data_IF_406400409303
#
_entry.id   IF_406400409303
#
_cell.length_a   1.000
_cell.length_b   1.000
_cell.length_c   1.000
_cell.angle_alpha   90.00
_cell.angle_beta   90.00
_cell.angle_gamma   90.00
#
_symmetry.space_group_name_H-M   'P 1'
#
loop_
_entity.id
_entity.type
_entity.pdbx_description
1 polymer ?
#
# COMPACT_ATOMS: atom_id res chain seq x y z
N UNK A 1 -45.35 58.47 -51.46
CA UNK A 1 -44.79 59.11 -50.04
C UNK A 1 -44.31 57.57 -48.74
N UNK A 2 -43.21 57.17 -49.35
CA UNK A 2 -42.91 55.63 -48.56
C UNK A 2 -42.51 56.29 -47.12
N UNK A 3 -43.49 55.14 -46.01
CA UNK A 3 -43.07 54.68 -45.02
C UNK A 3 -42.37 53.86 -44.44
N UNK A 4 -41.44 53.41 -43.47
CA UNK A 4 -40.30 52.34 -43.58
C UNK A 4 -40.54 51.74 -42.52
N UNK A 5 -40.57 50.19 -43.12
CA UNK A 5 -40.41 49.04 -42.36
C UNK A 5 -39.68 49.19 -40.86
N UNK A 6 -40.29 48.46 -39.54
CA UNK A 6 -39.11 48.40 -38.43
C UNK A 6 -38.97 46.67 -38.83
N UNK A 7 -37.88 46.35 -38.43
CA UNK A 7 -37.56 44.70 -38.62
C UNK A 7 -37.09 44.59 -37.32
N UNK A 8 -38.16 43.78 -36.37
CA UNK A 8 -37.89 42.96 -35.29
C UNK A 8 -37.20 41.95 -34.75
N UNK A 9 -35.58 42.07 -34.37
CA UNK A 9 -34.89 41.33 -34.62
C UNK A 9 -35.20 40.22 -32.92
N UNK A 10 -35.57 39.40 -33.11
CA UNK A 10 -36.09 38.19 -31.97
C UNK A 10 -34.65 37.63 -31.44
N UNK A 11 -33.94 37.95 -29.91
CA UNK A 11 -33.47 37.54 -29.98
C UNK A 11 -33.62 36.04 -29.33
N UNK A 12 -32.61 34.99 -29.45
CA UNK A 12 -33.18 33.60 -29.26
C UNK A 12 -32.26 33.39 -28.16
N UNK A 13 -32.73 33.43 -26.65
CA UNK A 13 -31.47 33.05 -25.92
C UNK A 13 -31.77 31.91 -25.49
N UNK A 14 -30.84 30.89 -25.68
CA UNK A 14 -30.68 29.05 -25.34
C UNK A 14 -30.65 29.51 -23.86
N UNK A 15 -31.71 28.87 -23.19
CA UNK A 15 -31.33 28.55 -21.59
C UNK A 15 -30.76 27.30 -21.85
N UNK A 16 -29.66 26.92 -21.93
CA UNK A 16 -28.53 25.87 -20.94
C UNK A 16 -29.32 25.83 -19.60
N UNK A 17 -29.99 24.54 -19.95
CA UNK A 17 -30.36 24.19 -18.57
C UNK A 17 -28.96 23.41 -17.55
N UNK A 18 -29.61 23.69 -15.98
CA UNK A 18 -27.98 23.67 -14.97
C UNK A 18 -28.14 21.92 -14.99
N UNK A 19 -28.37 21.14 -15.60
CA UNK A 19 -28.48 20.03 -15.33
C UNK A 19 -27.58 19.50 -16.55
N UNK A 20 -27.44 20.07 -17.91
CA UNK A 20 -26.32 20.11 -18.95
C UNK A 20 -25.27 20.91 -18.45
N UNK A 21 -24.94 21.21 -17.24
CA UNK A 21 -23.94 21.85 -17.27
C UNK A 21 -22.91 21.01 -16.26
N UNK A 22 -23.67 20.55 -15.13
CA UNK A 22 -23.35 19.82 -14.13
C UNK A 22 -22.89 18.52 -14.82
N UNK A 23 -23.71 17.97 -15.79
CA UNK A 23 -23.17 16.37 -16.69
C UNK A 23 -21.85 16.52 -17.47
N UNK A 24 -21.70 18.36 -18.11
CA UNK A 24 -20.22 18.33 -18.37
C UNK A 24 -19.11 18.71 -17.39
N UNK A 25 -19.35 18.89 -16.18
CA UNK A 25 -18.12 18.79 -15.24
C UNK A 25 -17.71 17.14 -14.56
N UNK A 26 -18.52 16.37 -14.55
CA UNK A 26 -18.15 15.16 -14.38
C UNK A 26 -17.78 14.09 -15.27
N UNK A 27 -17.55 14.63 -16.31
CA UNK A 27 -17.09 14.00 -17.40
C UNK A 27 -15.94 14.22 -18.07
N UNK A 28 -14.91 14.50 -17.11
CA UNK A 28 -13.55 15.45 -17.72
C UNK A 28 -12.23 14.52 -16.90
N UNK A 29 -13.01 14.58 -15.66
CA UNK A 29 -11.68 13.69 -14.62
C UNK A 29 -10.52 12.95 -15.24
N UNK A 30 -9.01 12.51 -15.52
CA UNK A 30 -8.36 11.77 -15.27
C UNK A 30 -8.94 10.04 -15.09
N UNK A 31 -9.27 9.16 -16.15
CA UNK A 31 -9.31 8.03 -15.83
C UNK A 31 -8.58 7.55 -14.11
N UNK A 32 -9.15 7.28 -13.06
CA UNK A 32 -8.45 6.78 -11.73
C UNK A 32 -8.05 5.00 -12.21
N UNK A 33 -6.72 5.04 -11.69
CA UNK A 33 -6.23 3.48 -11.70
C UNK A 33 -7.22 3.53 -9.65
N UNK A 34 -7.92 2.10 -9.86
CA UNK A 34 -8.27 1.41 -8.69
C UNK A 34 -7.66 0.76 -7.99
N UNK A 35 -6.71 0.94 -7.12
CA UNK A 35 -5.69 0.61 -6.17
C UNK A 35 -6.65 -0.67 -5.23
N UNK A 36 -7.77 -0.50 -5.16
CA UNK A 36 -7.82 -1.54 -4.17
C UNK A 36 -9.29 -1.34 -3.73
N UNK A 37 -10.11 -1.83 -2.61
CA UNK A 37 -11.35 -1.64 -1.76
C UNK A 37 -11.03 -1.05 -0.39
N UNK A 38 -12.41 -0.39 0.45
CA UNK A 38 -12.36 -0.03 1.68
C UNK A 38 -12.74 -1.35 1.94
N UNK A 39 -12.88 -1.56 3.55
CA UNK A 39 -13.94 -2.56 4.58
C UNK A 39 -15.16 -2.92 3.79
N UNK A 40 -15.59 -1.92 3.66
CA UNK A 40 -17.32 -1.74 2.84
C UNK A 40 -17.07 -2.40 1.26
N UNK A 41 -16.02 -2.02 0.93
CA UNK A 41 -16.13 -1.90 -0.54
C UNK A 41 -15.93 -1.02 -1.78
N UNK A 42 -15.83 0.17 -0.81
CA UNK A 42 -15.63 1.04 -1.47
C UNK A 42 -14.25 1.26 -2.49
N UNK A 43 -14.22 2.04 -3.86
CA UNK A 43 -13.08 1.74 -4.61
C UNK A 43 -12.26 2.84 -3.94
N UNK A 44 -10.92 2.30 -3.99
CA UNK A 44 -9.75 3.73 -3.52
C UNK A 44 -8.89 3.68 -4.97
N UNK A 45 -8.61 4.82 -5.16
CA UNK A 45 -8.44 5.45 -6.47
C UNK A 45 -7.07 6.15 -6.38
N UNK A 46 -6.56 6.16 -7.21
CA UNK A 46 -5.10 7.15 -7.87
C UNK A 46 -5.33 7.47 -8.94
N UNK A 47 -4.85 9.05 -9.01
CA UNK A 47 -4.74 9.47 -10.25
C UNK A 47 -3.18 10.28 -10.83
N UNK A 48 -2.76 9.28 -11.29
CA UNK A 48 -1.53 9.60 -12.27
C UNK A 48 -1.45 10.57 -13.16
N UNK A 49 0.12 10.97 -12.86
CA UNK A 49 0.87 11.95 -13.67
C UNK A 49 1.91 12.31 -13.59
N UNK A 50 2.85 12.63 -15.16
CA UNK A 50 4.24 12.64 -15.75
C UNK A 50 4.62 10.59 -15.92
N UNK A 51 5.78 10.21 -16.39
CA UNK A 51 6.27 9.53 -17.17
C UNK A 51 7.32 8.69 -16.35
N UNK A 52 7.96 9.68 -15.24
CA UNK A 52 9.39 9.50 -15.11
C UNK A 52 9.56 7.98 -14.17
N UNK A 53 10.84 7.60 -14.38
CA UNK A 53 10.92 6.42 -12.82
C UNK A 53 10.77 6.87 -12.06
N UNK A 54 11.23 7.77 -10.98
CA UNK A 54 10.45 8.02 -9.84
C UNK A 54 9.22 8.27 -9.50
N UNK A 55 8.89 6.85 -8.48
CA UNK A 55 6.98 7.17 -8.38
C UNK A 55 7.39 8.14 -7.00
N UNK A 56 6.16 9.27 -6.99
CA UNK A 56 6.27 9.84 -6.12
C UNK A 56 4.57 9.90 -5.77
N UNK A 57 4.60 9.74 -4.30
CA UNK A 57 3.14 9.55 -3.93
C UNK A 57 2.43 10.92 -2.85
N UNK A 58 1.35 11.46 -3.40
CA UNK A 58 0.72 12.44 -2.07
C UNK A 58 -0.47 11.44 -1.85
N UNK A 59 -0.79 11.24 -0.36
CA UNK A 59 -2.06 10.46 -0.05
C UNK A 59 -2.88 11.50 0.66
N UNK A 60 -4.23 11.62 0.64
CA UNK A 60 -5.11 12.61 1.42
C UNK A 60 -5.92 12.03 2.17
N UNK A 61 -7.08 12.20 3.23
CA UNK A 61 -7.78 11.85 3.88
C UNK A 61 -7.90 10.22 4.02
N UNK A 62 -6.30 10.22 4.97
CA UNK A 62 -6.02 8.68 6.04
C UNK A 62 -7.14 8.81 6.66
N UNK A 63 -7.32 9.71 7.63
CA UNK A 63 -8.53 9.98 8.22
C UNK A 63 -9.92 10.50 7.52
N UNK A 64 -11.33 9.79 8.07
CA UNK A 64 -12.21 10.14 7.14
C UNK A 64 -12.62 11.62 7.44
N UNK A 65 -14.18 11.89 7.90
CA UNK A 65 -14.47 13.55 7.77
C UNK A 65 -13.71 14.51 8.31
N UNK A 66 -12.93 14.20 9.94
CA UNK A 66 -12.38 15.36 9.87
C UNK A 66 -10.94 15.82 8.85
N UNK A 67 -10.62 15.27 8.25
CA UNK A 67 -9.78 15.67 7.14
C UNK A 67 -10.13 15.57 5.83
N UNK A 68 -11.70 16.25 5.66
CA UNK A 68 -12.09 16.11 4.41
C UNK A 68 -11.48 17.59 3.42
N UNK A 69 -10.56 18.10 4.20
CA UNK A 69 -10.21 19.54 3.53
C UNK A 69 -9.06 18.94 2.87
N UNK A 70 -7.75 17.55 3.08
CA UNK A 70 -7.06 17.01 2.63
C UNK A 70 -7.48 16.25 1.14
N UNK A 71 -8.74 16.16 1.73
CA UNK A 71 -9.53 15.11 0.22
C UNK A 71 -9.96 16.25 -0.72
N UNK A 72 -10.26 17.71 -0.60
CA UNK A 72 -10.33 18.57 -1.05
C UNK A 72 -9.31 19.06 -1.64
N UNK A 73 -7.77 19.06 -1.30
CA UNK A 73 -6.79 19.62 -1.50
C UNK A 73 -6.21 18.58 -2.65
N UNK A 74 -6.24 17.29 -2.03
CA UNK A 74 -5.98 16.46 -3.44
C UNK A 74 -6.78 16.01 -4.56
N UNK A 75 -8.13 16.98 -4.59
CA UNK A 75 -8.65 17.35 -5.56
C UNK A 75 -8.25 18.47 -6.47
N UNK A 76 -7.69 19.81 -5.33
CA UNK A 76 -7.37 20.76 -6.46
C UNK A 76 -6.17 20.44 -7.20
N UNK A 77 -4.98 19.33 -6.47
CA UNK A 77 -3.69 19.07 -7.12
C UNK A 77 -3.57 18.48 -8.56
N UNK A 78 -4.94 17.28 -8.53
CA UNK A 78 -5.57 16.91 -9.48
C UNK A 78 -5.53 17.62 -10.72
N UNK A 79 -6.45 18.62 -10.06
CA UNK A 79 -7.34 19.47 -11.39
C UNK A 79 -5.65 20.39 -11.71
N UNK A 80 -5.27 20.49 -10.93
CA UNK A 80 -3.79 21.85 -11.34
C UNK A 80 -3.07 21.47 -12.00
N UNK A 81 -2.15 19.80 -11.52
CA UNK A 81 -1.60 18.65 -12.43
C UNK A 81 -1.73 18.36 -13.90
N UNK A 82 -2.74 18.43 -13.94
CA UNK A 82 -3.66 18.01 -15.41
C UNK A 82 -3.72 19.03 -16.19
N UNK A 83 -3.98 20.13 -15.69
CA UNK A 83 -3.45 21.70 -16.51
C UNK A 83 -2.14 21.96 -16.93
N UNK A 84 -1.45 21.38 -15.78
CA UNK A 84 0.21 22.32 -15.48
C UNK A 84 1.07 20.61 -15.96
N UNK A 85 0.78 19.46 -16.76
CA UNK A 85 1.91 18.38 -16.40
C UNK A 85 3.31 18.88 -16.61
N UNK A 86 3.75 20.28 -17.01
CA UNK A 86 5.42 20.60 -17.26
C UNK A 86 5.62 20.93 -15.81
N UNK A 87 4.74 21.23 -14.70
CA UNK A 87 5.79 21.51 -13.40
C UNK A 87 6.18 19.63 -13.07
N UNK A 88 5.33 18.80 -13.21
CA UNK A 88 6.29 17.82 -12.96
C UNK A 88 7.05 17.32 -13.60
N UNK A 89 8.86 17.22 -12.92
CA UNK A 89 10.14 17.34 -13.09
C UNK A 89 9.44 15.74 -14.37
N UNK A 90 10.07 15.61 -15.17
CA UNK A 90 10.25 14.34 -16.33
C UNK A 90 10.61 13.27 -15.54
N UNK A 91 12.25 13.14 -14.68
CA UNK A 91 12.13 12.38 -13.90
C UNK A 91 11.04 11.36 -12.80
N UNK A 92 10.32 12.13 -12.42
CA UNK A 92 8.73 12.13 -11.86
C UNK A 92 7.95 11.32 -12.81
N UNK A 93 6.88 10.68 -11.62
CA UNK A 93 5.62 9.83 -11.86
C UNK A 93 4.89 10.33 -10.83
N UNK A 94 4.06 11.23 -10.86
CA UNK A 94 3.27 11.52 -9.57
C UNK A 94 2.20 10.62 -9.36
N UNK A 95 1.54 10.10 -8.07
CA UNK A 95 -0.14 9.49 -7.93
C UNK A 95 -0.25 10.27 -7.04
N UNK A 96 -1.60 10.73 -7.04
CA UNK A 96 -2.64 11.54 -6.20
C UNK A 96 -3.10 10.43 -5.67
N UNK A 97 -3.92 9.74 -4.14
CA UNK A 97 -5.03 9.34 -3.64
C UNK A 97 -5.73 10.44 -3.15
N UNK A 98 -7.20 10.61 -3.80
CA UNK A 98 -7.71 12.05 -2.59
C UNK A 98 -8.06 11.00 -1.46
N UNK A 99 -8.53 10.50 -1.51
CA UNK A 99 -9.17 9.68 -0.36
C UNK A 99 -8.95 7.96 -0.04
N UNK A 100 -7.99 8.02 1.22
CA UNK A 100 -7.65 6.47 1.03
C UNK A 100 -8.81 6.28 2.58
N UNK A 101 -9.43 7.03 3.31
CA UNK A 101 -10.21 6.04 3.58
C UNK A 101 -11.83 6.43 3.70
N UNK A 102 -12.44 6.20 2.45
CA UNK A 102 -13.80 6.46 1.89
C UNK A 102 -14.78 6.05 3.11
N UNK A 103 -14.49 4.96 3.36
CA UNK A 103 -15.48 4.64 4.41
C UNK A 103 -16.02 5.84 5.78
N UNK A 104 -14.77 5.88 6.31
CA UNK A 104 -14.88 6.99 7.09
C UNK A 104 -15.43 8.28 6.66
N UNK A 105 -14.99 8.81 5.74
CA UNK A 105 -15.58 10.27 5.51
C UNK A 105 -17.09 9.66 5.26
N UNK A 106 -17.23 9.09 4.72
CA UNK A 106 -19.19 8.50 4.47
C UNK A 106 -19.91 8.03 5.98
N UNK A 107 -19.38 7.56 6.29
CA UNK A 107 -19.83 7.33 8.56
C UNK A 107 -19.64 8.68 9.15
N UNK A 108 -18.94 9.53 8.90
CA UNK A 108 -18.51 10.90 9.59
C UNK A 108 -17.44 10.53 10.79
N UNK A 109 -16.58 9.69 10.60
CA UNK A 109 -15.34 8.88 11.40
C UNK A 109 -14.01 9.55 10.54
N UNK A 110 -12.96 9.42 12.04
CA UNK A 110 -11.69 9.70 11.80
C UNK A 110 -10.85 8.46 11.41
N UNK A 111 -11.97 7.28 12.38
CA UNK A 111 -11.68 5.64 11.66
C UNK A 111 -12.01 5.12 10.60
N UNK A 112 -11.42 4.00 10.14
CA UNK A 112 -12.52 3.29 8.92
C UNK A 112 -13.75 2.65 9.25
N UNK A 113 -14.46 2.26 8.29
CA UNK A 113 -15.43 1.31 8.57
C UNK A 113 -15.55 0.14 10.16
N UNK A 114 -14.69 -0.44 10.54
CA UNK A 114 -14.09 -1.20 11.62
C UNK A 114 -13.71 -0.50 12.58
N UNK A 115 -14.11 0.80 13.01
CA UNK A 115 -13.38 1.87 14.21
C UNK A 115 -12.19 1.57 14.12
N UNK A 116 -11.22 1.36 13.08
CA UNK A 116 -9.73 1.35 13.32
C UNK A 116 -9.00 2.56 12.72
N UNK A 117 -8.18 3.40 13.80
CA UNK A 117 -7.60 4.76 13.09
C UNK A 117 -6.16 4.15 11.86
N UNK A 118 -6.87 4.49 10.69
CA UNK A 118 -5.33 3.48 9.92
C UNK A 118 -4.00 4.44 10.13
N UNK A 119 -3.83 5.46 10.63
CA UNK A 119 -2.60 5.91 10.81
C UNK A 119 -2.05 5.51 12.09
N UNK A 120 -2.85 4.33 12.30
CA UNK A 120 -2.22 4.05 13.71
C UNK A 120 -1.93 2.14 14.32
N UNK A 121 -2.50 1.82 12.39
CA UNK A 121 -2.57 0.03 12.16
C UNK A 121 -1.25 -0.58 11.12
N UNK A 122 -0.43 0.37 10.85
CA UNK A 122 0.61 -0.02 10.23
C UNK A 122 1.89 -1.11 10.77
N UNK A 123 2.65 -1.95 10.11
CA UNK A 123 3.84 -2.54 11.26
C UNK A 123 4.61 -1.54 11.39
N UNK A 124 5.28 -1.24 12.35
CA UNK A 124 5.81 -0.01 12.62
C UNK A 124 7.19 -1.12 13.14
N UNK A 125 7.04 -1.62 13.39
CA UNK A 125 8.05 -2.99 13.99
C UNK A 125 9.75 -3.31 13.54
N UNK A 126 9.03 -2.68 12.26
CA UNK A 126 10.56 -3.01 11.18
C UNK A 126 11.69 -2.09 10.89
N UNK A 127 11.51 -1.07 12.13
CA UNK A 127 12.50 0.19 12.09
C UNK A 127 13.17 -0.32 13.51
N UNK A 128 14.41 0.45 13.90
CA UNK A 128 15.56 -0.02 14.82
C UNK A 128 14.55 1.12 16.03
N UNK A 129 13.14 1.52 16.17
CA UNK A 129 12.58 2.78 16.90
C UNK A 129 11.55 2.20 18.18
N UNK A 130 11.56 0.88 18.73
CA UNK A 130 10.68 0.60 19.34
C UNK A 130 9.40 1.12 20.17
N UNK A 131 9.86 2.63 20.22
CA UNK A 131 8.48 3.58 20.94
C UNK A 131 7.64 3.94 19.92
N UNK A 132 8.13 3.39 18.55
CA UNK A 132 7.09 3.81 17.53
C UNK A 132 5.89 2.43 17.38
N UNK A 133 6.47 1.65 18.30
CA UNK A 133 5.97 0.33 18.06
C UNK A 133 4.49 -0.09 17.44
N UNK A 134 4.22 -0.43 17.28
CA UNK A 134 2.39 -0.98 16.49
C UNK A 134 1.69 -1.28 17.85
N UNK A 135 0.67 -1.05 18.51
CA UNK A 135 0.31 -1.31 19.48
C UNK A 135 -1.49 -1.50 19.27
N UNK A 136 -2.13 -2.07 19.70
CA UNK A 136 -4.26 -1.52 19.93
C UNK A 136 -4.30 -0.73 20.48
N UNK A 137 -3.95 -0.25 21.81
CA UNK A 137 -4.32 0.70 22.82
C UNK A 137 -3.24 2.25 22.10
N UNK A 138 -3.61 3.13 21.34
CA UNK A 138 -2.81 4.02 20.78
C UNK A 138 -3.97 5.39 21.03
N UNK A 139 -3.19 6.65 21.12
CA UNK A 139 -3.07 7.92 20.87
C UNK A 139 -3.81 8.50 19.84
N UNK A 140 -4.90 8.54 19.78
CA UNK A 140 -6.03 9.32 18.49
C UNK A 140 -5.70 10.93 18.89
N UNK A 141 -6.35 11.67 18.42
CA UNK A 141 -6.51 13.49 17.92
C UNK A 141 -6.70 13.69 19.56
N UNK A 142 -5.96 14.69 19.52
CA UNK A 142 -6.12 15.19 20.93
C UNK A 142 -5.34 14.78 22.08
N UNK A 143 -4.68 13.40 21.73
CA UNK A 143 -4.24 12.67 22.76
C UNK A 143 -4.77 11.77 23.58
N UNK A 144 -6.31 11.44 22.92
CA UNK A 144 -6.92 10.52 23.48
C UNK A 144 -6.64 8.85 23.70
N UNK A 145 -6.66 8.42 24.07
CA UNK A 145 -6.09 7.55 24.71
C UNK A 145 -7.51 6.07 24.14
N UNK A 146 -7.04 4.98 23.29
CA UNK A 146 -8.32 4.45 23.00
C UNK A 146 -7.80 3.33 22.29
N UNK A 147 -8.40 2.08 21.89
CA UNK A 147 -8.18 0.55 21.29
C UNK A 147 -8.24 0.93 19.85
N UNK A 148 -7.90 2.13 19.06
CA UNK A 148 -8.09 2.01 17.29
C UNK A 148 -6.94 1.79 16.81
N UNK A 149 -6.28 1.12 17.06
CA UNK A 149 -5.21 0.58 16.33
C UNK A 149 -5.09 -0.75 15.75
N UNK A 150 -6.26 -1.54 16.10
CA UNK A 150 -7.17 -2.48 15.17
C UNK A 150 -6.58 -3.73 16.08
N UNK A 151 -6.99 -5.10 15.92
CA UNK A 151 -6.65 -6.43 15.93
C UNK A 151 -5.34 -6.44 16.33
N UNK A 152 -4.86 -6.23 15.25
CA UNK A 152 -3.07 -6.33 14.47
C UNK A 152 -2.56 -5.12 13.53
N UNK A 153 -1.18 -5.26 13.29
CA UNK A 153 -0.86 -4.57 12.45
C UNK A 153 -1.44 -5.31 11.06
N UNK A 154 -1.52 -4.05 10.01
CA UNK A 154 -2.08 -4.08 8.64
C UNK A 154 -3.01 -5.08 8.88
N UNK A 155 -4.35 -4.85 9.91
CA UNK A 155 -5.72 -5.74 10.09
C UNK A 155 -6.18 -4.90 8.89
N UNK A 156 -6.32 -3.83 8.30
CA UNK A 156 -7.93 -3.48 7.89
C UNK A 156 -6.88 -3.60 5.78
N UNK A 157 -7.89 -3.14 5.10
CA UNK A 157 -7.50 -3.36 3.70
C UNK A 157 -6.97 -2.38 3.42
N UNK A 158 -7.30 -1.17 4.02
CA UNK A 158 -6.93 0.28 3.68
C UNK A 158 -5.50 0.42 4.00
N UNK A 159 -5.29 -0.03 5.02
CA UNK A 159 -3.68 0.13 5.13
C UNK A 159 -3.21 -1.42 4.50
N UNK A 160 -3.62 -2.83 4.13
CA UNK A 160 -3.10 -3.29 2.82
C UNK A 160 -2.79 -2.39 1.57
N UNK A 161 -3.78 -2.02 1.30
CA UNK A 161 -4.17 -1.11 -0.48
C UNK A 161 -2.74 -0.39 0.00
N UNK A 162 -2.40 0.65 0.75
CA UNK A 162 -1.55 1.69 0.62
C UNK A 162 -0.23 1.12 0.80
N UNK A 163 0.50 0.30 2.35
CA UNK A 163 1.28 -0.79 1.80
C UNK A 163 1.67 -1.58 0.19
N UNK A 164 0.47 -2.11 -0.13
CA UNK A 164 0.76 -2.64 -1.81
C UNK A 164 1.24 -1.51 -2.78
N UNK A 165 0.21 -0.66 -2.65
CA UNK A 165 1.07 0.63 -3.40
C UNK A 165 2.12 1.62 -3.23
N UNK A 166 2.82 1.23 -2.07
CA UNK A 166 4.18 2.14 -2.14
C UNK A 166 5.44 1.48 -2.13
N UNK A 167 5.47 0.13 -2.46
CA UNK A 167 6.39 -0.75 -2.00
C UNK A 167 7.58 -0.14 -3.37
N UNK A 168 6.75 0.26 -4.56
CA UNK A 168 7.53 0.69 -5.44
C UNK A 168 7.72 2.42 -5.29
N UNK A 169 7.53 2.83 -4.62
CA UNK A 169 7.65 4.29 -4.54
C UNK A 169 9.00 5.10 -4.02
N UNK A 170 9.51 5.95 -4.21
CA UNK A 170 10.44 6.59 -4.15
C UNK A 170 10.27 7.48 -3.02
N UNK A 171 8.97 8.22 -3.11
CA UNK A 171 9.01 8.91 -2.08
C UNK A 171 7.67 9.05 -1.72
N UNK A 172 6.83 9.51 -0.64
CA UNK A 172 5.33 9.65 -0.34
C UNK A 172 4.96 10.92 0.83
N UNK A 173 3.77 11.49 0.33
CA UNK A 173 3.36 12.67 1.57
C UNK A 173 2.25 12.43 1.87
N UNK A 174 1.82 12.04 3.24
CA UNK A 174 0.63 11.59 3.84
C UNK A 174 0.23 13.09 4.19
N UNK A 175 -0.68 13.71 3.64
CA UNK A 175 -1.43 15.12 4.30
C UNK A 175 -2.35 14.57 5.51
N UNK A 176 -2.14 15.90 6.57
CA UNK A 176 -3.79 15.32 7.70
C UNK A 176 -3.44 16.85 7.84
N UNK A 177 -4.31 17.06 9.18
CA UNK A 177 -4.50 18.45 9.49
C UNK A 177 -4.75 18.21 11.30
N UNK A 178 -5.03 19.05 11.65
CA UNK A 178 -4.74 20.38 11.85
C UNK A 178 -3.25 21.62 12.88
N UNK A 179 -2.50 21.37 12.35
CA UNK A 179 -1.26 22.07 13.17
C UNK A 179 -0.16 22.71 12.55
N UNK A 180 -0.31 22.84 11.49
CA UNK A 180 0.51 24.32 10.53
C UNK A 180 1.75 23.53 10.58
N UNK A 181 2.46 22.20 10.49
CA UNK A 181 3.40 22.03 10.73
C UNK A 181 3.80 20.89 9.35
N UNK A 182 5.03 20.60 9.13
CA UNK A 182 5.20 19.18 9.00
C UNK A 182 6.21 18.33 9.36
N UNK A 183 6.74 17.33 9.75
CA UNK A 183 7.40 16.21 10.26
C UNK A 183 7.48 14.96 9.32
N UNK A 184 8.85 14.50 9.83
CA UNK A 184 9.46 13.11 9.07
C UNK A 184 9.04 11.90 10.10
N UNK A 185 9.31 11.10 9.64
CA UNK A 185 9.18 9.94 10.48
C UNK A 185 10.09 9.75 12.18
N UNK A 186 9.67 9.27 13.22
CA UNK A 186 10.02 9.70 14.49
C UNK A 186 11.77 8.80 14.44
N UNK A 187 11.72 7.91 13.62
CA UNK A 187 13.20 7.49 13.73
C UNK A 187 13.91 7.69 12.82
N UNK A 188 15.26 8.34 13.37
CA UNK A 188 15.65 9.17 12.06
C UNK A 188 15.86 8.43 10.82
N UNK A 189 16.03 9.36 9.70
CA UNK A 189 15.68 8.72 8.30
C UNK A 189 16.44 10.74 7.76
N UNK A 190 17.61 10.44 7.50
CA UNK A 190 18.33 11.87 6.38
C UNK A 190 17.59 12.65 5.69
N UNK A 191 16.71 11.65 4.72
CA UNK A 191 15.92 12.09 3.60
C UNK A 191 14.99 12.75 3.55
N UNK A 192 13.65 11.94 4.83
CA UNK A 192 13.32 12.47 5.43
C UNK A 192 12.83 13.76 5.67
N UNK A 193 13.99 13.70 6.43
CA UNK A 193 14.12 14.82 7.08
C UNK A 193 14.26 16.41 6.28
N UNK A 194 14.86 16.14 5.65
CA UNK A 194 15.72 17.21 4.64
C UNK A 194 14.06 17.28 3.39
N UNK A 195 13.09 16.30 3.05
CA UNK A 195 12.30 16.35 2.78
C UNK A 195 11.11 17.33 3.51
N UNK A 196 10.75 16.92 4.86
CA UNK A 196 10.16 17.61 5.65
C UNK A 196 10.56 19.41 5.79
N UNK A 197 11.49 19.67 5.85
CA UNK A 197 12.51 20.58 6.25
C UNK A 197 11.80 21.62 4.45
N UNK A 198 12.68 20.83 3.22
CA UNK A 198 11.92 21.25 2.42
C UNK A 198 10.41 21.85 1.59
N UNK A 199 9.31 20.72 2.32
CA UNK A 199 8.42 20.77 2.00
C UNK A 199 7.59 22.25 2.84
N UNK A 200 8.17 21.71 4.23
CA UNK A 200 7.74 22.83 5.33
C UNK A 200 8.27 24.41 4.69
N UNK A 201 9.40 24.53 3.86
CA UNK A 201 9.95 26.21 4.01
C UNK A 201 9.57 26.58 2.36
N UNK A 202 8.99 25.55 1.87
CA UNK A 202 7.78 25.76 0.49
C UNK A 202 6.48 26.26 0.77
N UNK A 203 5.65 25.51 1.90
CA UNK A 203 4.59 25.37 2.14
C UNK A 203 4.30 26.53 3.16
N UNK A 204 5.27 27.42 3.79
CA UNK A 204 5.33 28.29 5.12
C UNK A 204 4.86 27.63 6.39
N UNK A 205 4.55 26.57 6.10
CA UNK A 205 4.44 25.87 7.59
C UNK A 205 6.01 25.57 8.44
N UNK A 206 5.38 25.30 9.83
CA UNK A 206 6.39 25.28 10.62
C UNK A 206 7.32 23.85 10.32
N UNK A 207 8.55 23.51 10.48
CA UNK A 207 9.47 22.58 10.63
C UNK A 207 9.56 22.02 11.77
N UNK A 208 8.76 20.49 12.32
CA UNK A 208 9.32 19.64 13.39
C UNK A 208 9.99 18.33 13.15
N UNK A 209 10.88 18.25 13.90
CA UNK A 209 11.58 16.99 14.05
C UNK A 209 11.25 16.01 14.51
N UNK A 210 9.76 15.95 15.31
CA UNK A 210 9.00 14.44 15.11
C UNK A 210 7.21 15.20 15.94
N UNK A 211 6.76 14.43 16.13
CA UNK A 211 5.53 15.08 16.43
C UNK A 211 5.71 14.93 17.96
N UNK A 212 5.85 15.99 18.97
CA UNK A 212 5.93 16.18 20.39
C UNK A 212 4.73 16.39 21.11
N UNK A 213 3.04 16.18 20.92
CA UNK A 213 2.37 15.96 21.38
C UNK A 213 1.88 14.99 22.20
N UNK A 214 2.29 13.91 21.54
CA UNK A 214 1.54 12.51 22.37
C UNK A 214 2.68 11.71 21.75
N UNK A 215 2.67 10.43 21.89
CA UNK A 215 3.07 9.27 20.82
C UNK A 215 2.46 8.97 20.07
N UNK A 216 3.26 8.70 19.19
CA UNK A 216 2.53 8.03 17.62
C UNK A 216 3.45 6.35 17.87
N UNK A 217 2.27 5.38 17.54
CA UNK A 217 2.41 4.02 16.86
C UNK A 217 2.25 3.78 16.04
N UNK A 218 2.46 2.60 14.99
CA UNK A 218 1.58 2.30 14.07
C UNK A 218 1.45 3.56 13.02
N UNK A 219 1.88 4.58 12.90
CA UNK A 219 1.66 5.26 11.80
C UNK A 219 2.75 5.27 10.35
N UNK A 220 1.82 5.42 9.71
CA UNK A 220 2.47 5.08 8.39
C UNK A 220 3.36 5.93 7.59
N UNK A 221 4.00 6.94 8.04
CA UNK A 221 4.89 7.31 8.24
C UNK A 221 6.30 6.96 8.70
N UNK A 222 6.05 5.98 9.92
CA UNK A 222 7.18 5.83 10.65
C UNK A 222 7.28 4.20 10.25
N UNK A 223 5.78 3.32 9.71
CA UNK A 223 6.27 1.92 8.74
C UNK A 223 6.87 2.07 7.80
N UNK A 224 6.83 3.68 6.70
CA UNK A 224 7.33 3.36 5.49
C UNK A 224 9.24 3.97 5.56
N UNK A 225 9.80 4.41 6.81
CA UNK A 225 10.98 4.60 7.81
C UNK A 225 11.15 2.99 7.96
N UNK A 226 10.84 1.84 8.13
CA UNK A 226 10.83 0.56 8.12
C UNK A 226 11.26 -0.20 6.85
N UNK A 227 10.82 0.34 5.89
CA UNK A 227 10.67 -0.39 4.35
C UNK A 227 11.59 0.82 4.00
N UNK A 228 12.49 1.69 4.25
CA UNK A 228 13.43 2.41 3.53
C UNK A 228 12.65 3.73 2.73
N UNK A 229 11.67 4.17 2.96
CA UNK A 229 10.31 5.00 2.22
C UNK A 229 10.66 6.08 2.97
N UNK A 230 11.58 6.94 1.89
CA UNK A 230 10.92 8.37 2.20
C UNK A 230 9.74 8.99 2.51
N UNK A 231 9.62 9.60 3.83
CA UNK A 231 7.93 9.76 4.20
C UNK A 231 8.04 11.33 4.82
N UNK A 232 6.97 11.64 4.37
CA UNK A 232 6.32 13.07 5.89
C UNK A 232 5.12 13.45 5.94
N UNK A 233 4.73 14.04 7.11
CA UNK A 233 3.73 14.26 7.22
C UNK A 233 3.42 16.20 7.46
N UNK A 234 2.76 16.47 6.25
CA UNK A 234 2.03 17.89 6.55
C UNK A 234 0.88 17.98 6.94
N UNK A 235 0.99 18.58 8.36
CA UNK A 235 -0.24 18.99 8.95
C UNK A 235 -0.61 19.95 8.72
N UNK A 236 -1.88 20.17 8.00
CA UNK A 236 -2.42 21.68 7.07
C UNK A 236 -3.03 22.30 8.13
N UNK A 237 -2.43 23.76 8.35
CA UNK A 237 -3.21 25.20 9.52
C UNK A 237 -4.32 24.85 9.98
N UNK A 238 -5.42 24.34 9.35
CA UNK A 238 -6.76 23.95 9.61
C UNK A 238 -7.38 22.48 9.41
N UNK A 239 -8.42 22.42 9.85
CA UNK A 239 -9.03 21.44 9.25
C UNK A 239 -10.13 21.28 8.33
N UNK A 240 -10.58 22.74 8.06
CA UNK A 240 -11.61 22.87 7.35
C UNK A 240 -10.87 23.80 5.83
N UNK A 241 -9.95 24.54 5.88
CA UNK A 241 -9.30 25.31 4.47
C UNK A 241 -8.38 23.85 3.49
N UNK A 242 -8.38 24.21 2.49
CA UNK A 242 -7.55 23.03 1.36
C UNK A 242 -6.16 23.36 1.92
N UNK A 243 -6.01 24.94 1.65
CA UNK A 243 -4.58 25.57 1.69
C UNK A 243 -3.62 25.23 0.62
N UNK A 244 -4.22 25.22 -0.72
CA UNK A 244 -3.82 24.99 -2.08
C UNK A 244 -2.56 25.58 -2.30
N UNK A 245 -2.08 27.07 -1.89
CA UNK A 245 -1.11 27.61 -2.55
C UNK A 245 0.03 27.28 -1.35
N UNK A 246 -0.18 27.18 -0.61
CA UNK A 246 0.90 26.59 0.61
C UNK A 246 1.33 25.35 0.09
N UNK A 247 0.68 24.02 -0.22
CA UNK A 247 0.87 23.01 -0.10
C UNK A 247 1.19 22.36 -1.66
N UNK A 248 0.75 23.58 -2.44
CA UNK A 248 1.36 23.48 -4.02
C UNK A 248 2.96 23.88 -3.92
N UNK A 249 2.85 25.05 -2.74
CA UNK A 249 4.69 25.54 -2.86
C UNK A 249 5.55 24.37 -2.08
N UNK A 250 4.47 23.73 -1.03
CA UNK A 250 5.56 22.57 -0.63
C UNK A 250 5.72 21.62 -1.51
N UNK A 251 5.21 20.98 -2.66
CA UNK A 251 5.34 20.18 -3.58
C UNK A 251 6.41 20.98 -4.76
N UNK A 252 6.21 21.92 -5.24
CA UNK A 252 7.26 22.34 -5.92
C UNK A 252 8.88 22.66 -5.10
N UNK A 253 8.31 23.30 -3.99
CA UNK A 253 9.77 22.83 -3.30
C UNK A 253 10.83 22.02 -3.47
N UNK A 254 9.85 20.55 -3.32
CA UNK A 254 10.19 19.11 -3.05
C UNK A 254 10.73 18.98 -4.67
N UNK A 255 10.17 19.23 -6.34
CA UNK A 255 10.17 18.73 -6.91
C UNK A 255 11.91 19.54 -7.40
N UNK A 256 11.81 20.60 -6.87
CA UNK A 256 13.29 21.24 -7.33
C UNK A 256 14.14 21.11 -7.02
N UNK A 257 14.25 20.13 -5.81
CA UNK A 257 14.99 19.24 -4.88
C UNK A 257 15.05 17.77 -5.77
N UNK A 258 14.57 17.61 -6.93
CA UNK A 258 14.09 16.14 -7.19
C UNK A 258 14.79 14.65 -6.23
N UNK A 259 16.01 15.05 -6.99
CA UNK A 259 17.14 13.73 -6.96
C UNK A 259 17.59 13.25 -5.85
N UNK A 260 17.34 14.58 -4.68
CA UNK A 260 18.09 14.19 -2.88
C UNK A 260 16.60 13.77 -2.32
N UNK A 261 15.26 14.28 -2.83
CA UNK A 261 14.15 14.21 -1.74
C UNK A 261 13.65 12.88 -2.36
N UNK A 262 12.98 12.62 -3.50
CA UNK A 262 12.69 11.72 -4.67
C UNK A 262 13.12 10.42 -4.98
N UNK A 263 14.13 9.40 -4.15
CA UNK A 263 15.35 8.95 -4.89
C UNK A 263 14.69 7.78 -5.62
N UNK A 264 16.15 8.00 -6.69
CA UNK A 264 15.81 6.83 -7.57
C UNK A 264 16.04 5.28 -7.15
N UNK A 265 15.29 4.19 -7.31
CA UNK A 265 15.27 2.92 -6.63
C UNK A 265 16.44 2.27 -6.99
N UNK A 266 16.99 1.92 -6.07
CA UNK A 266 18.04 1.63 -6.12
C UNK A 266 17.67 -0.27 -5.36
N UNK A 267 19.34 -0.92 -4.85
CA UNK A 267 19.16 -2.38 -4.09
C UNK A 267 19.75 -1.96 -2.47
N UNK A 268 19.15 -3.18 -2.09
CA UNK A 268 19.49 -3.55 -0.73
C UNK A 268 20.84 -5.00 -0.55
N UNK A 269 20.87 -5.09 0.37
CA UNK A 269 22.18 -6.51 0.46
C UNK A 269 21.94 -7.48 1.58
N UNK A 270 21.75 -8.66 1.72
CA UNK A 270 21.23 -9.60 2.60
C UNK A 270 21.76 -10.96 2.42
N UNK A 271 22.90 -10.74 3.31
CA UNK A 271 23.69 -11.93 3.56
C UNK A 271 24.68 -12.17 1.99
N UNK A 272 24.62 -10.74 1.37
CA UNK A 272 26.26 -10.27 0.40
C UNK A 272 25.60 -10.94 -0.71
N UNK A 273 23.68 -11.13 -0.95
CA UNK A 273 23.14 -11.32 -1.90
C UNK A 273 22.35 -9.45 -2.19
N UNK A 274 22.72 -8.70 -3.66
CA UNK A 274 21.86 -7.82 -3.63
C UNK A 274 20.33 -8.20 -4.03
N UNK A 275 19.46 -7.34 -3.82
CA UNK A 275 18.20 -7.38 -3.76
C UNK A 275 17.45 -5.97 -4.38
N UNK A 276 16.95 -6.31 -5.17
CA UNK A 276 16.29 -4.78 -5.79
C UNK A 276 15.31 -4.30 -4.78
N UNK A 277 15.41 -2.87 -3.79
CA UNK A 277 14.88 -2.27 -3.51
C UNK A 277 12.93 -2.81 -3.28
N UNK A 278 12.20 -3.01 -4.24
CA UNK A 278 10.60 -3.02 -4.30
C UNK A 278 10.81 -4.70 -3.90
N UNK A 279 11.63 -5.82 -4.03
CA UNK A 279 11.59 -6.90 -3.61
C UNK A 279 12.24 -7.05 -2.20
N UNK A 280 13.09 -6.22 -1.38
CA UNK A 280 13.03 -6.01 -0.29
C UNK A 280 12.07 -5.43 0.63
N UNK A 281 11.48 -4.22 0.05
CA UNK A 281 10.04 -4.18 0.82
C UNK A 281 8.86 -4.69 0.61
N UNK A 282 9.28 -6.20 0.01
CA UNK A 282 8.22 -6.60 -0.20
C UNK A 282 8.50 -7.80 0.68
N UNK A 283 9.76 -8.50 1.07
CA UNK A 283 9.84 -9.19 1.73
C UNK A 283 10.66 -8.82 3.05
N UNK A 284 10.48 -7.52 3.68
CA UNK A 284 10.46 -6.89 4.98
C UNK A 284 8.75 -6.92 5.37
N UNK A 285 8.22 -6.07 4.79
CA UNK A 285 6.66 -5.89 5.17
C UNK A 285 5.55 -7.11 5.25
N UNK A 286 6.20 -8.62 4.41
CA UNK A 286 5.56 -9.57 4.57
C UNK A 286 6.41 -10.27 5.33
N UNK A 287 6.85 -10.46 6.32
CA UNK A 287 7.89 -10.88 7.04
C UNK A 287 8.97 -11.89 6.48
N UNK A 288 10.30 -11.56 6.43
CA UNK A 288 11.74 -11.98 6.45
C UNK A 288 11.23 -13.63 6.88
N UNK A 289 10.75 -14.20 7.90
CA UNK A 289 10.82 -15.28 8.77
C UNK A 289 9.76 -15.89 7.74
N UNK A 290 8.82 -15.53 7.06
CA UNK A 290 8.02 -16.65 6.44
C UNK A 290 8.57 -16.79 5.01
N UNK A 291 9.36 -16.00 4.37
CA UNK A 291 10.25 -16.05 2.99
C UNK A 291 11.42 -16.35 3.07
N UNK A 292 12.30 -16.70 4.51
CA UNK A 292 13.08 -17.29 4.55
C UNK A 292 14.15 -15.97 3.48
N UNK A 293 15.53 -16.64 3.88
CA UNK A 293 16.53 -15.66 3.28
C UNK A 293 16.42 -15.27 1.59
N UNK A 294 17.14 -14.79 0.74
CA UNK A 294 17.33 -14.70 -0.50
C UNK A 294 18.35 -15.99 -0.67
N UNK A 295 17.93 -16.92 -1.95
CA UNK A 295 18.72 -17.55 -2.36
C UNK A 295 19.46 -17.79 -3.28
N UNK A 296 19.62 -16.46 -3.99
CA UNK A 296 20.32 -15.79 -5.16
C UNK A 296 20.38 -14.11 -5.33
N UNK A 297 20.93 -13.90 -5.96
CA UNK A 297 20.87 -12.44 -6.75
C UNK A 297 19.44 -12.55 -7.56
N UNK A 298 18.73 -11.50 -7.93
CA UNK A 298 17.73 -11.34 -9.04
C UNK A 298 17.71 -11.56 -10.31
N UNK A 299 17.64 -12.52 -11.12
CA UNK A 299 17.66 -12.38 -12.57
C UNK A 299 16.61 -11.63 -13.24
N UNK A 300 16.25 -10.88 -14.62
CA UNK A 300 16.19 -9.90 -15.17
C UNK A 300 16.11 -10.39 -16.49
N UNK A 301 14.72 -10.24 -17.20
CA UNK A 301 14.54 -10.30 -17.87
C UNK A 301 13.09 -9.66 -18.49
N UNK A 302 13.02 -8.62 -19.60
CA UNK A 302 12.02 -8.14 -19.90
C UNK A 302 11.87 -7.05 -18.82
N UNK A 303 12.78 -6.52 -18.21
CA UNK A 303 12.55 -5.49 -17.29
C UNK A 303 11.90 -6.13 -16.07
N UNK A 304 11.62 -7.49 -15.97
CA UNK A 304 10.83 -8.08 -14.96
C UNK A 304 12.26 -8.60 -13.89
N UNK A 305 12.06 -8.42 -12.48
CA UNK A 305 13.32 -8.86 -11.62
C UNK A 305 12.74 -9.89 -11.21
N UNK A 306 13.00 -10.94 -10.80
CA UNK A 306 12.57 -12.32 -10.23
C UNK A 306 13.60 -12.87 -9.39
N UNK A 307 13.07 -13.14 -7.97
CA UNK A 307 14.53 -13.42 -7.18
C UNK A 307 13.62 -14.55 -6.21
N UNK A 308 14.52 -15.42 -5.97
CA UNK A 308 13.88 -16.54 -5.35
C UNK A 308 14.55 -16.48 -3.52
N UNK A 309 13.26 -17.28 -3.14
CA UNK A 309 14.08 -17.31 -1.07
C UNK A 309 13.01 -18.97 -1.53
N UNK A 310 13.47 -19.64 0.38
CA UNK A 310 13.27 -20.64 0.44
C UNK A 310 11.62 -21.27 0.11
N UNK A 311 11.01 -20.12 0.39
CA UNK A 311 9.57 -20.40 0.34
C UNK A 311 8.45 -20.11 -0.68
N UNK A 312 9.53 -19.32 -1.14
CA UNK A 312 8.72 -18.54 -2.16
C UNK A 312 9.68 -17.72 -3.38
N UNK A 313 8.72 -17.20 -4.28
CA UNK A 313 9.30 -16.43 -5.32
C UNK A 313 9.13 -15.41 -6.06
N UNK A 314 9.95 -14.23 -5.54
CA UNK A 314 9.03 -12.45 -5.39
C UNK A 314 9.75 -12.51 -7.15
N UNK A 315 8.77 -11.47 -7.84
CA UNK A 315 8.52 -10.79 -9.14
C UNK A 315 8.48 -9.25 -8.07
N UNK A 316 9.12 -8.17 -9.28
CA UNK A 316 9.10 -7.36 -9.34
C UNK A 316 9.22 -6.49 -11.20
N UNK A 317 7.80 -5.90 -11.54
CA UNK A 317 7.99 -5.06 -12.58
C UNK A 317 7.82 -3.66 -12.52
N UNK A 318 9.21 -2.93 -13.00
CA UNK A 318 9.08 -1.52 -13.02
C UNK A 318 8.24 -1.06 -13.36
N UNK A 319 7.65 -2.11 -14.27
CA UNK A 319 6.55 -0.98 -15.99
C UNK A 319 5.05 -1.16 -15.40
N UNK A 320 4.92 -1.63 -14.41
CA UNK A 320 3.54 -1.81 -13.74
C UNK A 320 3.14 -0.82 -12.87
N UNK A 321 1.58 0.11 -13.19
CA UNK A 321 1.21 0.83 -12.81
C UNK A 321 0.66 0.73 -11.30
N UNK A 322 0.11 -0.59 -11.14
CA UNK A 322 -0.40 -1.25 -9.86
C UNK A 322 0.06 -2.35 -9.93
N UNK A 323 0.37 -2.96 -8.47
CA UNK A 323 1.08 -4.06 -7.87
C UNK A 323 2.23 -4.91 -8.77
N UNK A 324 3.17 -3.81 -8.60
CA UNK A 324 4.70 -4.22 -9.46
C UNK A 324 5.60 -4.89 -8.76
N UNK A 325 5.45 -5.37 -7.20
CA UNK A 325 5.76 -6.33 -6.61
C UNK A 325 4.79 -7.77 -6.42
N UNK A 326 5.21 -8.81 -6.27
CA UNK A 326 4.17 -9.87 -5.29
C UNK A 326 4.70 -11.61 -5.60
N UNK A 327 4.06 -12.30 -5.74
CA UNK A 327 4.95 -13.56 -5.45
C UNK A 327 4.54 -14.27 -6.79
N UNK A 328 5.61 -15.18 -7.18
CA UNK A 328 5.30 -16.42 -8.16
C UNK A 328 4.12 -17.28 -7.99
N UNK A 329 2.86 -17.00 -9.02
CA UNK A 329 1.99 -18.71 -8.34
C UNK A 329 2.92 -19.67 -8.92
N UNK A 330 3.35 -21.09 -7.73
CA UNK A 330 3.56 -22.39 -7.77
C UNK A 330 3.03 -23.57 -8.49
N UNK A 331 3.68 -24.37 -9.56
CA UNK A 331 3.26 -25.56 -10.22
C UNK A 331 2.10 -26.19 -9.25
N UNK A 332 1.25 -26.73 -10.36
CA UNK A 332 0.02 -27.44 -9.80
C UNK A 332 0.19 -28.70 -9.59
N UNK A 333 0.22 -29.23 -8.20
CA UNK A 333 0.33 -30.72 -7.91
C UNK A 333 -0.73 -31.09 -6.98
N UNK A 334 -1.21 -32.01 -7.34
CA UNK A 334 -2.17 -32.20 -5.86
C UNK A 334 -1.54 -33.35 -4.63
N UNK A 335 -2.56 -32.41 -3.49
CA UNK A 335 -1.99 -32.62 -2.29
C UNK A 335 -2.08 -34.00 -2.00
N UNK A 336 -1.80 -35.09 -1.16
CA UNK A 336 -2.21 -36.37 -0.63
C UNK A 336 -2.28 -36.29 0.53
N UNK A 337 -3.75 -36.93 1.26
CA UNK A 337 -3.95 -36.99 2.16
C UNK A 337 -5.24 -37.14 2.74
N UNK A 338 -6.29 -37.12 3.90
CA UNK A 338 -7.77 -37.10 3.95
C UNK A 338 -8.17 -35.65 4.06
N UNK A 339 -8.83 -35.54 3.71
CA UNK A 339 -9.84 -33.68 3.73
C UNK A 339 -9.94 -34.04 5.38
N UNK A 340 -9.49 -32.29 5.59
CA UNK A 340 -10.20 -31.80 7.29
C UNK A 340 -11.41 -31.33 7.36
N UNK A 341 -12.19 -31.72 8.36
CA UNK A 341 -13.41 -31.26 8.40
C UNK A 341 -13.38 -30.37 9.27
N UNK A 342 -14.71 -29.59 8.66
CA UNK A 342 -14.92 -28.13 9.31
C UNK A 342 -15.18 -28.14 10.88
N UNK A 343 -14.17 -27.50 11.82
CA UNK A 343 -15.31 -27.89 13.30
C UNK A 343 -15.79 -26.28 13.74
N UNK A 344 -15.42 -25.21 13.03
CA UNK A 344 -15.40 -23.97 13.58
C UNK A 344 -15.86 -23.13 11.74
N UNK A 345 -17.33 -23.04 11.93
CA UNK A 345 -18.09 -22.35 10.23
C UNK A 345 -17.93 -20.93 10.53
N UNK A 346 -17.96 -20.37 11.86
CA UNK A 346 -17.93 -19.24 12.08
C UNK A 346 -16.21 -18.51 11.57
N UNK A 347 -15.18 -19.51 11.56
CA UNK A 347 -13.81 -19.10 10.97
C UNK A 347 -13.44 -19.20 9.93
N UNK A 348 -14.51 -19.20 8.84
CA UNK A 348 -14.11 -19.87 7.33
C UNK A 348 -13.70 -18.44 6.14
N UNK A 349 -12.83 -18.53 5.45
CA UNK A 349 -12.47 -17.53 4.35
C UNK A 349 -12.78 -18.52 3.31
N UNK A 350 -13.86 -17.65 2.42
CA UNK A 350 -14.50 -18.71 1.18
C UNK A 350 -13.84 -17.20 -0.02
N UNK A 351 -13.16 -17.88 -0.90
CA UNK A 351 -13.52 -16.68 -2.38
C UNK A 351 -14.06 -17.34 -3.60
N UNK A 352 -15.32 -16.80 -4.03
CA UNK A 352 -15.73 -17.23 -5.21
C UNK A 352 -15.05 -17.76 -6.33
N UNK A 353 -14.44 -17.52 -6.72
CA UNK A 353 -13.36 -17.90 -7.58
C UNK A 353 -12.46 -19.64 -7.28
N UNK A 354 -12.88 -19.90 -6.38
CA UNK A 354 -12.66 -21.16 -5.83
C UNK A 354 -13.26 -22.18 -5.52
N UNK A 355 -13.34 -23.39 -5.42
CA UNK A 355 -14.67 -24.21 -4.64
C UNK A 355 -13.53 -24.51 -3.27
N UNK A 356 -12.62 -24.40 -3.01
CA UNK A 356 -11.73 -24.24 -1.67
C UNK A 356 -12.06 -23.18 -0.58
N UNK A 357 -12.05 -24.19 0.58
CA UNK A 357 -12.48 -23.41 1.85
C UNK A 357 -10.86 -23.01 2.37
N UNK A 358 -10.76 -22.00 3.10
CA UNK A 358 -9.85 -21.83 4.32
C UNK A 358 -10.83 -21.92 5.83
N UNK A 359 -10.22 -22.53 6.52
CA UNK A 359 -11.38 -22.60 7.95
C UNK A 359 -10.00 -22.68 9.00
N UNK A 360 -10.94 -22.59 10.58
CA UNK A 360 -10.18 -22.92 12.01
C UNK A 360 -8.67 -22.00 12.01
N UNK A 361 -7.33 -22.65 12.00
CA UNK A 361 -6.17 -22.17 12.25
C UNK A 361 -5.67 -21.72 10.66
N UNK A 362 -5.82 -21.71 9.95
CA UNK A 362 -5.66 -21.73 8.49
C UNK A 362 -6.81 -20.32 8.01
N UNK A 363 -7.50 -20.58 8.56
CA UNK A 363 -8.09 -18.84 8.05
C UNK A 363 -7.91 -17.57 8.81
N UNK A 364 -7.34 -17.95 10.51
CA UNK A 364 -7.00 -16.89 11.64
C UNK A 364 -5.76 -16.53 10.88
N UNK A 365 -4.51 -17.59 10.38
CA UNK A 365 -3.49 -17.37 9.73
C UNK A 365 -3.22 -16.41 8.95
N UNK A 366 -4.20 -16.63 7.72
CA UNK A 366 -4.66 -16.23 6.16
C UNK A 366 -4.78 -14.49 6.56
N UNK A 367 -5.89 -14.38 7.49
CA UNK A 367 -6.20 -12.76 7.88
C UNK A 367 -5.03 -12.00 8.06
N UNK A 368 -4.00 -13.14 9.26
CA UNK A 368 -3.00 -12.08 10.10
C UNK A 368 -1.70 -11.57 8.99
N UNK A 369 -1.69 -12.84 8.17
CA UNK A 369 -0.65 -12.57 7.29
C UNK A 369 -0.41 -11.49 6.23
N UNK A 370 -1.85 -10.99 5.38
CA UNK A 370 -2.20 -10.96 4.86
C UNK A 370 -2.23 -11.74 3.44
N UNK A 371 -3.37 -12.84 4.00
CA UNK A 371 -2.66 -14.26 2.75
C UNK A 371 -3.15 -14.20 1.80
N UNK A 372 -4.11 -12.73 1.30
CA UNK A 372 -3.91 -12.45 -0.04
C UNK A 372 -2.90 -12.06 -1.01
N UNK A 373 -2.25 -11.72 -0.71
CA UNK A 373 -0.72 -10.83 -1.03
C UNK A 373 0.18 -12.74 -0.89
N UNK A 374 0.30 -13.11 0.52
CA UNK A 374 1.25 -14.02 0.52
C UNK A 374 1.31 -15.66 0.10
N UNK A 375 -0.63 -15.39 0.06
CA UNK A 375 -0.88 -17.06 -0.30
C UNK A 375 -1.54 -17.01 -1.90
N UNK A 376 -2.55 -16.13 -1.70
CA UNK A 376 -3.37 -15.90 -2.56
C UNK A 376 -4.46 -16.62 -2.86
N UNK A 377 -5.01 -17.53 -3.93
CA UNK A 377 -6.36 -18.33 -3.87
C UNK A 377 -5.85 -19.50 -3.62
N UNK A 378 -7.07 -20.26 -2.66
CA UNK A 378 -6.80 -22.11 -2.45
C UNK A 378 -7.12 -22.49 -3.13
N UNK A 379 -6.05 -23.60 -3.76
CA UNK A 379 -5.99 -24.54 -4.75
C UNK A 379 -6.27 -25.62 -4.26
N UNK A 380 -6.46 -26.11 -2.76
CA UNK A 380 -7.39 -27.52 -2.46
C UNK A 380 -8.03 -26.97 -1.05
N UNK A 381 -8.73 -28.14 -0.63
CA UNK A 381 -9.00 -28.17 0.81
C UNK A 381 -7.61 -28.50 1.43
N UNK A 382 -7.94 -28.25 2.96
CA UNK A 382 -7.05 -28.64 4.11
C UNK A 382 -7.46 -30.25 3.91
N UNK A 383 -5.88 -30.97 3.71
CA UNK A 383 -6.39 -32.21 3.99
C UNK A 383 -4.33 -32.60 5.26
N UNK A 384 -4.83 -33.81 6.24
CA UNK A 384 -4.19 -34.84 6.96
C UNK A 384 -3.22 -35.26 6.18
N UNK A 385 -1.76 -34.71 6.83
CA UNK A 385 -0.49 -35.48 6.59
C UNK A 385 -0.04 -36.16 7.76
N UNK A 386 0.47 -37.42 7.70
CA UNK A 386 1.17 -38.32 8.46
C UNK A 386 2.60 -37.24 8.84
N UNK A 387 3.40 -37.00 9.77
CA UNK A 387 4.82 -36.67 10.03
C UNK A 387 5.36 -38.17 10.66
N UNK A 388 6.90 -37.91 10.87
CA UNK A 388 7.38 -38.66 11.68
C UNK A 388 7.16 -38.89 13.04
N UNK A 389 6.77 -37.52 13.97
CA UNK A 389 6.61 -36.83 14.69
C UNK A 389 4.78 -36.71 14.97
N UNK A 390 3.83 -36.22 14.60
CA UNK A 390 2.73 -35.38 15.30
C UNK A 390 1.62 -35.49 13.85
N UNK A 391 0.79 -35.56 14.40
CA UNK A 391 -0.37 -35.21 13.49
C UNK A 391 -0.22 -33.54 12.48
N UNK A 392 -0.19 -33.73 11.62
CA UNK A 392 -0.16 -31.92 10.93
C UNK A 392 -1.41 -32.18 9.55
N UNK A 393 -1.30 -31.22 9.05
CA UNK A 393 -2.59 -30.85 7.90
C UNK A 393 -1.78 -29.53 7.14
N UNK A 394 -2.14 -29.60 5.61
CA UNK A 394 -1.79 -29.09 4.91
C UNK A 394 -2.56 -28.38 3.62
N UNK A 395 -2.63 -26.88 3.36
CA UNK A 395 -3.06 -26.52 2.57
C UNK A 395 -2.41 -25.80 1.25
N UNK A 396 -2.97 -25.72 0.22
CA UNK A 396 -2.37 -25.40 -0.43
C UNK A 396 -2.80 -24.06 -1.35
N UNK A 397 -2.01 -22.70 -2.15
CA UNK A 397 -2.46 -21.60 -2.70
C UNK A 397 -1.91 -21.19 -3.49
N UNK A 398 -2.50 -20.32 -4.64
CA UNK A 398 -1.48 -20.09 -5.45
C UNK A 398 -0.39 -19.88 -5.46
N UNK A 399 0.23 -19.17 -4.58
CA UNK A 399 2.01 -18.70 -4.34
C UNK A 399 2.67 -19.73 -3.53
N UNK A 400 2.08 -20.74 -2.76
CA UNK A 400 2.89 -21.37 -1.61
C UNK A 400 1.89 -22.69 -0.98
N UNK A 401 2.20 -23.56 0.28
CA UNK A 401 1.72 -24.31 0.84
C UNK A 401 2.02 -24.05 2.06
N UNK A 402 0.85 -23.68 3.18
CA UNK A 402 1.17 -23.78 4.46
C UNK A 402 0.59 -25.40 4.83
N UNK A 403 1.74 -25.49 6.45
CA UNK A 403 1.13 -26.62 7.61
C UNK A 403 1.17 -26.32 8.68
N UNK A 404 0.10 -26.85 9.50
CA UNK A 404 -0.15 -26.74 10.78
C UNK A 404 0.11 -27.96 11.36
N UNK A 405 1.44 -27.77 12.42
CA UNK A 405 1.85 -28.81 13.51
C UNK A 405 1.13 -28.81 14.61
N UNK A 406 0.68 -29.78 14.61
CA UNK A 406 -0.38 -29.81 16.11
C UNK A 406 0.20 -29.90 17.74
N UNK A 407 1.94 -30.47 17.89
CA UNK A 407 2.47 -30.61 18.84
C UNK A 407 3.00 -29.30 19.17
N UNK A 408 3.16 -28.53 18.30
CA UNK A 408 3.81 -26.98 18.05
C UNK A 408 2.77 -26.26 18.36
N UNK A 409 1.59 -26.05 17.62
CA UNK A 409 0.44 -25.47 17.13
C UNK A 409 1.32 -24.06 16.58
N UNK A 410 1.87 -24.23 15.42
CA UNK A 410 2.54 -23.43 14.58
C UNK A 410 2.17 -23.82 13.45
N UNK A 411 1.73 -22.35 12.63
CA UNK A 411 1.43 -22.87 11.13
C UNK A 411 2.91 -22.36 10.70
N UNK A 412 4.12 -23.09 9.52
CA UNK A 412 4.19 -22.45 8.75
C UNK A 412 4.41 -22.40 7.32
N UNK A 413 5.24 -21.71 6.55
CA UNK A 413 5.04 -21.84 4.91
C UNK A 413 6.41 -22.45 4.47
N UNK A 414 5.86 -23.98 3.92
CA UNK A 414 6.44 -24.62 3.04
C UNK A 414 7.76 -24.50 2.12
N UNK A 415 8.72 -24.81 2.22
CA UNK A 415 9.19 -24.62 0.59
C UNK A 415 8.70 -25.20 -0.52
N UNK A 416 8.56 -24.38 -1.38
CA UNK A 416 8.17 -24.89 -2.56
C UNK A 416 9.47 -24.70 -3.38
N UNK A 417 9.09 -26.30 -4.25
CA UNK A 417 10.20 -26.87 -5.56
C UNK A 417 9.76 -26.31 -6.78
N UNK A 418 10.22 -25.02 -7.18
CA UNK A 418 9.71 -25.18 -8.55
C UNK A 418 10.10 -25.84 -9.38
N UNK A 419 9.55 -26.66 -10.74
CA UNK A 419 10.45 -27.33 -10.96
C UNK A 419 11.48 -27.12 -11.97
N UNK A 420 11.75 -25.65 -12.03
CA UNK A 420 12.97 -24.52 -13.09
C UNK A 420 13.76 -24.52 -11.70
N UNK A 421 13.44 -24.52 -10.52
CA UNK A 421 14.68 -24.58 -9.58
C UNK A 421 15.77 -25.38 -9.50
N UNK A 422 14.79 -27.00 -9.45
CA UNK A 422 15.26 -28.26 -8.85
C UNK A 422 15.48 -28.58 -10.45
N UNK A 423 15.45 -28.21 -11.63
CA UNK A 423 15.94 -28.19 -12.70
C UNK A 423 17.65 -27.53 -12.82
N UNK A 424 17.54 -26.20 -12.34
CA UNK A 424 18.82 -25.40 -12.57
C UNK A 424 19.76 -25.73 -11.22
N UNK A 425 19.21 -26.69 -10.24
CA UNK A 425 20.25 -27.35 -9.20
C UNK A 425 20.28 -28.72 -9.24
N UNK A 426 19.67 -29.60 -10.31
CA UNK A 426 20.29 -30.49 -10.93
C UNK A 426 22.18 -30.40 -11.55
N UNK A 427 22.82 -31.03 -10.44
CA UNK A 427 24.35 -30.87 -10.87
C UNK A 427 24.46 -32.15 -11.82
N UNK A 428 23.81 -33.36 -12.19
CA UNK A 428 23.46 -34.14 -13.11
C UNK A 428 22.16 -34.86 -13.63
N UNK A 429 21.43 -35.02 -14.74
CA UNK A 429 20.28 -35.65 -14.96
C UNK A 429 19.71 -36.78 -14.80
N UNK A 430 21.22 -37.52 -14.13
CA UNK A 430 20.68 -39.02 -14.19
C UNK A 430 21.45 -39.28 -12.93
N UNK A 431 21.40 -38.82 -11.82
CA UNK A 431 21.84 -39.28 -10.85
C UNK A 431 20.80 -38.89 -9.28
N UNK A 432 20.26 -39.59 -8.34
CA UNK A 432 18.60 -38.73 -7.58
C UNK A 432 19.36 -38.26 -7.06
N UNK A 433 18.56 -36.69 -6.59
CA UNK A 433 18.63 -35.80 -5.46
C UNK A 433 19.87 -35.37 -5.20
N UNK A 434 20.65 -34.46 -5.63
CA UNK A 434 21.17 -33.26 -5.07
C UNK A 434 20.52 -32.21 -5.00
N UNK A 435 20.55 -30.63 -4.72
CA UNK A 435 20.32 -29.93 -4.73
C UNK A 435 21.71 -28.80 -4.28
N UNK A 436 22.05 -28.07 -4.54
CA UNK A 436 22.65 -27.38 -4.03
C UNK A 436 22.97 -26.21 -2.68
#
# INVERSE_FOLDING_TARGET
MRIPYIGIVALVIALLSPLTLLQSIAQDRPNPLIIGQSAQGRPIEAYRFGTGSRKFVVVGATHGAPERNTQQLSWMLIDWYRNHPEEIPSSVRLYIIPLLNPDGDVLDLRQNANGVDLNRNMDTTLDACSDNDWQTTVFGAGGVLSDTGGPFADSEPESRVIRRFLLDASAVVFLHSDAGLVFPPSCEDPVSIAFAQAYASGAGYEYARYWDKYSITGGMHDWARGIDLPAIIPELLTGEEPEFDQNLGGLRAVFFNTDVLIPAMGFRTVNDIPMPLPIWRFWQAHGAQQLGAPLGSASVADGVYIQDFTTARVRYNSTAEFDAVGLVPIDDYPLQGTPVDIIDPDSVVTNPSTPYTIHDAFARYYRRIDGDALLGTPRSDEVLIQTDAEQASTQRFDTGVIRYDSGSNRIVRLPVVWEAVARDNLLATDLPFQLR
#
